data_IF_124673322531
#
_entry.id   IF_124673322531
#
_cell.length_a   1.000
_cell.length_b   1.000
_cell.length_c   1.000
_cell.angle_alpha   90.00
_cell.angle_beta   90.00
_cell.angle_gamma   90.00
#
_symmetry.space_group_name_H-M   'P 1'
#
loop_
_entity.id
_entity.type
_entity.pdbx_description
1 polymer ?
#
# COMPACT_ATOMS: atom_id res chain seq x y z
N UNK A 1 -14.59 -5.47 -2.10
CA UNK A 1 -14.45 -4.03 -1.84
C UNK A 1 -16.53 -4.30 -1.27
N UNK A 2 -17.51 -3.92 -2.18
CA UNK A 2 -18.54 -3.47 -1.63
C UNK A 2 -19.27 -5.04 -0.84
N UNK A 3 -18.62 -6.38 -1.28
CA UNK A 3 -18.58 -7.31 -0.57
C UNK A 3 -18.70 -7.46 1.41
N UNK A 4 -17.80 -6.47 1.58
CA UNK A 4 -17.23 -6.87 2.85
C UNK A 4 -17.26 -5.26 3.94
N UNK A 5 -17.62 -4.39 3.19
CA UNK A 5 -17.33 -2.92 3.81
C UNK A 5 -19.40 -2.21 4.38
N UNK A 6 -20.31 -2.47 3.72
CA UNK A 6 -21.27 -1.82 3.61
C UNK A 6 -22.51 -2.60 4.11
N UNK A 7 -23.81 -2.74 5.05
CA UNK A 7 -24.82 -3.65 4.94
C UNK A 7 -25.44 -3.47 3.58
N UNK A 8 -25.44 -3.78 2.39
CA UNK A 8 -26.59 -3.44 1.68
C UNK A 8 -26.53 -4.64 1.39
N UNK A 9 -28.24 -5.50 1.62
CA UNK A 9 -28.88 -6.67 1.04
C UNK A 9 -29.36 -6.55 -0.38
N UNK A 10 -29.21 -7.61 -1.11
CA UNK A 10 -30.22 -7.18 -2.54
C UNK A 10 -31.59 -8.70 -2.67
N UNK A 11 -32.10 -8.21 -3.89
CA UNK A 11 -32.68 -9.25 -4.00
C UNK A 11 -32.30 -10.48 -4.24
N UNK A 12 -31.29 -10.62 -4.74
CA UNK A 12 -30.37 -11.38 -5.39
C UNK A 12 -28.73 -10.85 -6.03
N UNK A 13 -27.91 -11.94 -5.77
CA UNK A 13 -26.54 -11.69 -5.84
C UNK A 13 -26.42 -12.80 -7.36
N UNK A 14 -25.52 -12.11 -8.36
CA UNK A 14 -25.30 -13.07 -9.25
C UNK A 14 -23.62 -12.70 -9.50
N UNK A 15 -23.13 -14.00 -9.51
CA UNK A 15 -21.43 -14.14 -9.68
C UNK A 15 -21.52 -14.45 -11.35
N UNK A 16 -20.57 -13.65 -11.93
CA UNK A 16 -20.10 -13.54 -13.38
C UNK A 16 -18.60 -14.31 -13.83
N UNK A 17 -18.38 -14.32 -13.00
CA UNK A 17 -16.76 -14.60 -13.32
C UNK A 17 -16.68 -15.48 -10.95
N UNK A 18 -15.59 -16.06 -11.19
CA UNK A 18 -15.00 -16.82 -9.95
C UNK A 18 -13.97 -16.34 -9.36
N UNK A 19 -13.46 -15.70 -10.99
CA UNK A 19 -11.84 -15.25 -10.58
C UNK A 19 -12.11 -13.83 -10.06
N UNK A 20 -11.31 -13.42 -9.18
CA UNK A 20 -10.95 -12.22 -8.45
C UNK A 20 -9.57 -11.70 -9.22
N UNK A 21 -9.33 -11.36 -10.09
CA UNK A 21 -7.87 -10.89 -10.71
C UNK A 21 -7.12 -12.03 -11.42
N UNK A 22 -6.12 -12.33 -10.74
CA UNK A 22 -5.60 -13.72 -10.96
C UNK A 22 -5.73 -14.83 -10.49
N UNK A 23 -6.59 -14.36 -9.08
CA UNK A 23 -6.88 -15.15 -7.79
C UNK A 23 -8.77 -15.87 -7.70
N UNK A 24 -8.46 -17.15 -7.54
CA UNK A 24 -9.81 -17.71 -7.45
C UNK A 24 -10.39 -17.06 -6.25
N UNK A 25 -12.08 -17.30 -5.91
CA UNK A 25 -12.67 -16.79 -4.49
C UNK A 25 -12.22 -17.75 -3.52
N UNK A 26 -12.00 -17.26 -2.44
CA UNK A 26 -12.18 -18.33 -1.14
C UNK A 26 -14.01 -18.53 -1.03
N UNK A 27 -13.77 -19.29 -0.17
CA UNK A 27 -15.10 -19.65 0.32
C UNK A 27 -15.79 -18.57 1.56
N UNK A 28 -14.71 -18.31 2.09
CA UNK A 28 -14.83 -17.31 2.84
C UNK A 28 -15.68 -15.72 2.25
N UNK A 29 -14.99 -15.51 0.85
CA UNK A 29 -15.70 -14.52 0.19
C UNK A 29 -16.56 -14.59 -0.77
N UNK A 30 -16.93 -15.95 -1.35
CA UNK A 30 -18.18 -16.28 -1.63
C UNK A 30 -18.96 -16.43 -0.42
N UNK A 31 -19.51 -16.58 0.21
CA UNK A 31 -20.03 -16.71 1.62
C UNK A 31 -20.52 -15.49 2.33
N UNK A 32 -19.32 -14.64 2.15
CA UNK A 32 -19.65 -13.04 2.41
C UNK A 32 -20.52 -12.46 1.16
N UNK A 33 -20.03 -12.73 0.03
CA UNK A 33 -20.83 -12.12 -1.11
C UNK A 33 -22.52 -12.65 -1.30
N UNK A 34 -22.49 -14.25 -1.22
CA UNK A 34 -23.95 -14.50 -0.84
C UNK A 34 -24.59 -14.53 0.07
N UNK A 35 -24.04 -14.06 0.95
CA UNK A 35 -24.98 -13.71 2.20
C UNK A 35 -25.94 -12.04 1.82
N UNK A 36 -25.21 -11.58 0.91
CA UNK A 36 -26.00 -10.32 0.88
C UNK A 36 -27.77 -10.74 0.10
N UNK A 37 -27.58 -11.93 -0.63
CA UNK A 37 -28.86 -12.41 -0.93
C UNK A 37 -30.38 -12.38 -0.17
N UNK A 38 -30.94 -11.81 -0.44
CA UNK A 38 -32.01 -11.45 0.46
C UNK A 38 -32.39 -10.56 1.80
N UNK A 39 -33.72 -9.68 1.85
CA UNK A 39 -33.50 -8.09 2.42
C UNK A 39 -34.39 -9.07 3.61
N UNK A 40 -34.19 -8.90 5.01
CA UNK A 40 -34.84 -8.65 5.99
C UNK A 40 -36.28 -8.20 5.83
N UNK A 41 -37.32 -8.85 6.19
CA UNK A 41 -38.48 -8.52 5.85
C UNK A 41 -38.97 -8.01 4.84
N UNK A 42 -38.50 -7.82 3.61
CA UNK A 42 -39.23 -7.63 2.46
C UNK A 42 -39.00 -9.55 0.97
N UNK A 43 -38.06 -10.20 1.15
CA UNK A 43 -38.30 -11.17 0.29
C UNK A 43 -38.16 -12.72 1.66
N UNK A 44 -38.99 -13.36 1.41
CA UNK A 44 -38.83 -15.18 2.03
C UNK A 44 -37.60 -15.77 1.20
N UNK A 45 -36.86 -15.58 0.06
CA UNK A 45 -35.82 -16.23 -0.24
C UNK A 45 -34.92 -14.98 -0.42
N UNK A 46 -33.36 -15.66 -0.79
CA UNK A 46 -32.31 -14.79 -1.15
C UNK A 46 -32.00 -15.81 -2.35
N UNK A 47 -32.15 -15.27 -3.56
CA UNK A 47 -31.67 -15.79 -4.71
C UNK A 47 -30.27 -15.54 -5.09
N UNK A 48 -29.09 -16.49 -4.99
CA UNK A 48 -27.93 -16.64 -5.48
C UNK A 48 -27.36 -17.58 -7.19
N UNK A 49 -26.92 -16.48 -8.25
CA UNK A 49 -27.16 -17.35 -9.28
C UNK A 49 -25.53 -16.96 -9.72
N UNK A 50 -24.70 -18.55 -10.10
CA UNK A 50 -23.51 -18.18 -10.56
C UNK A 50 -23.33 -19.06 -12.06
N UNK A 51 -23.09 -18.32 -12.96
CA UNK A 51 -22.86 -18.33 -14.40
C UNK A 51 -21.24 -18.84 -14.58
N UNK A 52 -21.17 -20.10 -14.72
CA UNK A 52 -20.02 -20.83 -14.90
C UNK A 52 -19.30 -21.29 -16.20
N UNK A 53 -18.52 -21.14 -16.65
CA UNK A 53 -17.98 -21.84 -18.33
C UNK A 53 -17.60 -22.70 -17.65
N UNK A 54 -17.71 -23.99 -18.40
CA UNK A 54 -17.00 -25.26 -18.47
C UNK A 54 -15.46 -25.08 -19.11
N UNK A 55 -14.82 -25.94 -18.23
CA UNK A 55 -13.49 -25.71 -18.92
C UNK A 55 -12.44 -24.01 -18.69
N UNK A 56 -12.86 -23.14 -18.49
CA UNK A 56 -12.72 -22.33 -18.83
C UNK A 56 -11.79 -21.62 -17.70
N UNK A 57 -10.43 -20.96 -17.44
CA UNK A 57 -9.47 -20.47 -17.39
C UNK A 57 -8.78 -18.96 -17.45
N UNK A 58 -9.07 -18.13 -16.35
CA UNK A 58 -8.90 -16.91 -17.03
C UNK A 58 -7.24 -16.29 -16.96
N UNK A 59 -6.30 -17.35 -16.44
CA UNK A 59 -4.96 -16.89 -16.80
C UNK A 59 -4.01 -18.51 -16.69
N UNK A 60 -3.07 -18.59 -17.51
CA UNK A 60 -2.22 -19.24 -17.55
C UNK A 60 -1.54 -19.90 -16.21
N UNK A 61 -1.53 -19.39 -15.31
CA UNK A 61 -1.26 -20.04 -13.93
C UNK A 61 -1.95 -20.50 -13.03
N UNK A 62 -3.63 -20.86 -13.79
CA UNK A 62 -4.89 -21.11 -12.74
C UNK A 62 -4.50 -22.99 -13.45
N UNK A 63 -4.68 -23.43 -12.13
CA UNK A 63 -4.42 -25.31 -12.41
C UNK A 63 -5.70 -25.97 -12.70
N UNK A 64 -6.41 -24.97 -11.51
CA UNK A 64 -8.29 -25.21 -11.82
C UNK A 64 -9.17 -24.84 -12.57
N UNK A 65 -10.04 -25.27 -13.54
CA UNK A 65 -11.41 -24.85 -14.39
C UNK A 65 -12.08 -23.98 -13.42
N UNK A 66 -12.89 -23.26 -14.26
CA UNK A 66 -14.18 -22.36 -12.93
C UNK A 66 -14.85 -23.18 -12.65
N UNK A 67 -15.31 -24.37 -13.23
CA UNK A 67 -16.64 -25.27 -12.53
C UNK A 67 -16.10 -26.46 -11.58
N UNK A 68 -14.86 -26.90 -11.73
CA UNK A 68 -14.03 -27.12 -10.44
C UNK A 68 -13.98 -26.13 -9.03
N UNK A 69 -13.69 -25.31 -9.38
CA UNK A 69 -13.99 -24.10 -8.38
C UNK A 69 -15.26 -23.81 -7.73
N UNK A 70 -16.32 -23.65 -8.70
CA UNK A 70 -18.10 -23.86 -8.24
C UNK A 70 -18.25 -24.48 -7.37
N UNK A 71 -17.71 -25.86 -7.94
CA UNK A 71 -17.97 -27.06 -7.18
C UNK A 71 -17.58 -27.22 -5.56
N UNK A 72 -16.24 -26.42 -5.51
CA UNK A 72 -15.84 -26.60 -4.07
C UNK A 72 -16.35 -25.32 -3.64
N UNK A 73 -16.74 -24.30 -3.88
CA UNK A 73 -17.41 -22.92 -3.28
C UNK A 73 -18.58 -23.41 -2.92
N UNK A 74 -19.81 -23.78 -3.33
CA UNK A 74 -20.62 -24.76 -3.04
C UNK A 74 -20.91 -25.57 -1.94
N UNK A 75 -19.36 -26.44 -2.05
CA UNK A 75 -19.27 -27.69 -0.92
C UNK A 75 -18.42 -27.50 0.60
N UNK A 76 -17.68 -26.01 0.14
CA UNK A 76 -17.21 -25.49 1.01
C UNK A 76 -17.78 -25.03 2.22
N UNK A 77 -16.93 -25.35 3.42
CA UNK A 77 -17.00 -24.33 4.54
C UNK A 77 -16.50 -23.27 4.85
N UNK A 78 -16.75 -22.48 5.41
CA UNK A 78 -15.57 -21.49 5.62
C UNK A 78 -14.88 -21.89 7.13
N UNK A 79 -13.53 -21.86 6.62
CA UNK A 79 -12.46 -22.53 7.24
C UNK A 79 -12.09 -21.25 8.79
N UNK A 80 -11.81 -22.03 9.70
CA UNK A 80 -12.02 -20.94 10.98
C UNK A 80 -10.04 -20.32 10.39
N UNK A 81 -10.45 -19.10 10.78
CA UNK A 81 -9.78 -17.95 10.89
C UNK A 81 -8.39 -18.67 11.85
N UNK A 82 -6.77 -18.41 11.45
CA UNK A 82 -5.73 -18.54 12.13
C UNK A 82 -5.24 -17.25 11.76
N UNK A 83 -5.25 -16.70 13.48
CA UNK A 83 -4.33 -15.22 12.98
C UNK A 83 -3.11 -15.85 13.09
N UNK A 84 -1.96 -15.02 11.97
CA UNK A 84 -0.81 -15.46 12.16
C UNK A 84 0.12 -14.04 12.19
N UNK A 85 1.38 -13.77 13.09
CA UNK A 85 1.52 -12.98 13.03
C UNK A 85 3.29 -13.19 12.69
N UNK A 86 4.12 -13.15 11.95
CA UNK A 86 4.99 -13.13 11.44
C UNK A 86 6.36 -12.18 12.80
N UNK A 87 7.70 -12.14 12.59
CA UNK A 87 8.45 -11.97 13.65
C UNK A 87 8.32 -10.42 13.80
N UNK A 88 8.20 -9.87 12.92
CA UNK A 88 8.09 -8.47 12.95
C UNK A 88 7.16 -8.26 13.42
N UNK A 89 5.79 -8.50 13.21
CA UNK A 89 4.30 -8.29 13.39
C UNK A 89 4.70 -8.47 14.85
N UNK A 90 5.15 -9.24 15.24
CA UNK A 90 5.15 -10.15 16.64
C UNK A 90 5.70 -9.56 17.77
N UNK A 91 6.25 -8.91 17.01
CA UNK A 91 7.80 -8.05 17.74
C UNK A 91 7.00 -6.28 18.30
N UNK A 92 6.22 -6.26 17.05
CA UNK A 92 5.61 -4.86 17.32
C UNK A 92 4.43 -4.61 18.16
N UNK A 93 3.19 -6.29 18.30
CA UNK A 93 2.73 -6.13 18.86
C UNK A 93 3.41 -6.41 20.61
N UNK A 94 4.15 -7.09 20.83
CA UNK A 94 4.94 -7.20 22.52
C UNK A 94 5.55 -5.89 22.57
N UNK A 95 6.02 -4.86 21.48
CA UNK A 95 6.62 -3.60 22.07
C UNK A 95 5.17 -3.04 22.36
N UNK A 96 4.17 -2.80 21.55
CA UNK A 96 3.03 -2.41 21.90
C UNK A 96 2.39 -2.33 23.45
N UNK A 97 2.00 -3.66 23.43
CA UNK A 97 1.77 -4.19 25.34
C UNK A 97 2.59 -3.86 25.94
N UNK A 98 4.04 -3.70 25.42
CA UNK A 98 4.61 -3.34 27.05
C UNK A 98 4.77 -2.51 27.39
N UNK A 99 4.78 -1.18 26.02
CA UNK A 99 4.21 0.55 26.11
C UNK A 99 3.31 0.74 26.93
N UNK A 100 1.60 0.17 26.56
CA UNK A 100 0.47 0.09 27.10
C UNK A 100 0.34 -0.48 28.58
N UNK A 101 0.92 -1.67 28.60
CA UNK A 101 1.04 -1.83 30.08
C UNK A 101 2.12 -2.01 31.34
N UNK A 102 2.99 -1.36 30.89
CA UNK A 102 4.16 -0.68 31.52
C UNK A 102 4.80 -2.01 32.44
N UNK A 103 4.61 -3.19 31.84
CA UNK A 103 4.99 -4.22 32.83
C UNK A 103 6.66 -4.20 32.16
N UNK A 104 7.18 -4.60 33.56
CA UNK A 104 8.70 -4.20 33.25
C UNK A 104 9.38 -5.92 33.73
N UNK A 105 8.86 -6.82 34.20
CA UNK A 105 9.59 -8.28 34.24
C UNK A 105 9.77 -9.04 32.93
N UNK A 106 10.40 -9.78 33.01
CA UNK A 106 10.31 -10.82 31.56
C UNK A 106 9.19 -12.02 31.73
N UNK A 107 8.97 -12.05 32.78
CA UNK A 107 8.19 -13.38 33.36
C UNK A 107 6.20 -12.83 32.87
N UNK A 108 6.30 -11.40 33.19
CA UNK A 108 5.02 -11.26 33.08
C UNK A 108 5.19 -10.45 31.26
N UNK A 109 5.80 -10.21 30.97
CA UNK A 109 5.88 -9.76 29.16
C UNK A 109 5.70 -11.26 28.63
N UNK A 110 6.33 -12.06 28.85
CA UNK A 110 6.38 -13.25 28.07
C UNK A 110 4.84 -14.13 28.69
N UNK A 111 4.02 -13.65 29.86
CA UNK A 111 2.72 -13.92 30.12
C UNK A 111 1.81 -13.01 29.47
N UNK A 112 1.87 -12.00 29.13
CA UNK A 112 1.25 -11.37 28.53
C UNK A 112 0.69 -11.13 26.95
N UNK A 113 2.37 -11.37 26.26
CA UNK A 113 2.67 -11.85 24.73
C UNK A 113 1.60 -13.07 24.86
N UNK A 114 1.56 -14.31 25.67
CA UNK A 114 1.52 -15.39 25.11
C UNK A 114 -0.38 -15.37 24.95
N UNK A 115 -0.87 -14.60 25.93
CA UNK A 115 -2.45 -13.95 25.07
C UNK A 115 -2.94 -13.03 23.67
N UNK A 116 -1.52 -13.04 22.93
CA UNK A 116 -1.94 -12.33 21.64
C UNK A 116 -2.98 -13.44 20.71
N UNK A 117 -3.92 -13.54 20.46
CA UNK A 117 -4.49 -13.92 19.43
C UNK A 117 -3.43 -14.57 18.56
N UNK A 118 -2.48 -14.32 17.88
CA UNK A 118 -1.75 -14.21 17.05
C UNK A 118 -0.29 -14.61 17.34
N UNK A 119 -0.06 -15.65 18.05
CA UNK A 119 1.02 -15.62 19.00
C UNK A 119 1.39 -17.05 17.86
N UNK A 120 2.45 -16.56 17.06
CA UNK A 120 2.97 -17.62 16.05
C UNK A 120 4.61 -17.71 15.71
N UNK A 121 5.11 -17.21 17.03
CA UNK A 121 6.72 -16.55 17.12
C UNK A 121 6.98 -16.88 18.91
N UNK A 122 8.36 -17.81 19.68
CA UNK A 122 8.36 -17.62 20.77
C UNK A 122 8.14 -15.91 21.66
N UNK A 123 8.32 -15.61 22.71
CA UNK A 123 8.39 -14.65 23.09
C UNK A 123 10.02 -14.24 23.38
N UNK A 124 10.86 -14.96 23.88
CA UNK A 124 12.11 -14.96 23.53
C UNK A 124 12.85 -14.22 22.40
N UNK A 125 12.59 -14.79 20.85
CA UNK A 125 12.61 -13.97 19.75
C UNK A 125 11.90 -12.57 19.65
N UNK A 126 11.09 -12.29 19.75
CA UNK A 126 9.71 -11.41 19.48
C UNK A 126 10.95 -10.41 20.46
N UNK A 127 11.06 -10.42 21.94
CA UNK A 127 12.35 -10.06 22.58
C UNK A 127 13.50 -9.64 22.12
N UNK A 128 14.53 -10.68 21.56
CA UNK A 128 15.77 -10.33 21.13
C UNK A 128 15.31 -9.34 19.83
N UNK A 129 14.64 -9.69 18.75
CA UNK A 129 14.64 -8.77 17.77
C UNK A 129 14.08 -7.38 18.41
N UNK A 130 13.38 -7.24 18.87
CA UNK A 130 13.11 -5.61 19.93
C UNK A 130 14.43 -4.98 20.77
N UNK A 131 15.50 -5.88 21.31
CA UNK A 131 16.79 -5.35 21.43
C UNK A 131 17.80 -5.49 20.35
N UNK A 132 17.51 -6.23 19.40
CA UNK A 132 18.41 -6.00 18.45
C UNK A 132 18.06 -4.88 17.29
N UNK A 133 16.98 -4.35 17.65
CA UNK A 133 16.31 -3.02 17.08
C UNK A 133 16.28 -1.91 17.44
N UNK A 134 17.07 -2.02 18.81
CA UNK A 134 16.80 -1.08 20.31
C UNK A 134 15.82 -0.22 20.54
N UNK A 135 14.58 -1.08 20.30
CA UNK A 135 13.52 -0.57 21.45
C UNK A 135 13.28 -0.97 22.73
N UNK A 136 13.66 -1.69 23.09
CA UNK A 136 14.04 -2.28 24.51
C UNK A 136 15.33 -2.35 24.81
N UNK A 137 15.85 -1.88 26.06
CA UNK A 137 16.65 -2.54 26.75
C UNK A 137 16.48 -3.58 28.18
N UNK A 138 17.37 -4.25 27.98
CA UNK A 138 17.56 -5.36 29.83
C UNK A 138 18.24 -5.07 30.40
N UNK A 139 17.78 -4.23 31.44
CA UNK A 139 18.68 -4.14 33.09
C UNK A 139 17.88 -4.39 33.81
N UNK A 140 18.22 -5.56 34.88
CA UNK A 140 16.95 -5.86 36.30
C UNK A 140 15.52 -6.20 35.46
N UNK A 141 14.98 -6.04 33.95
CA UNK A 141 13.87 -6.31 33.72
C UNK A 141 14.10 -5.33 32.68
N UNK A 142 12.98 -5.08 31.35
CA UNK A 142 12.66 -4.47 30.29
C UNK A 142 12.52 -3.74 30.58
N UNK A 143 13.17 -2.02 29.95
CA UNK A 143 12.60 -1.09 29.25
C UNK A 143 12.60 -0.56 28.31
N UNK A 144 11.50 0.40 27.76
CA UNK A 144 11.37 0.11 26.84
C UNK A 144 12.05 2.03 26.48
N UNK A 145 13.05 1.69 25.33
CA UNK A 145 13.49 2.75 24.60
C UNK A 145 12.66 4.59 24.54
N UNK A 146 13.63 5.63 24.38
CA UNK A 146 12.39 6.25 23.39
C UNK A 146 12.18 6.27 21.74
N UNK A 147 13.08 5.82 21.73
CA UNK A 147 13.23 4.88 19.79
C UNK A 147 11.76 3.83 20.42
N UNK A 148 11.81 3.28 21.06
CA UNK A 148 11.27 1.91 21.03
C UNK A 148 9.20 2.66 21.21
N UNK A 149 9.39 3.80 22.41
CA UNK A 149 7.85 4.42 22.49
C UNK A 149 7.54 5.85 21.35
N UNK A 150 8.66 6.33 20.22
CA UNK A 150 8.24 6.34 19.10
C UNK A 150 7.95 6.28 18.34
N UNK A 151 8.61 4.45 17.93
CA UNK A 151 7.96 3.47 17.53
C UNK A 151 6.75 3.35 17.46
N UNK A 152 6.31 2.81 18.26
CA UNK A 152 5.04 2.40 19.04
C UNK A 152 3.61 3.28 18.62
N UNK A 153 3.90 4.74 19.19
CA UNK A 153 2.95 5.74 18.66
C UNK A 153 2.98 6.00 17.66
N UNK A 154 3.99 5.47 16.36
CA UNK A 154 3.52 5.66 14.92
C UNK A 154 3.37 4.50 14.66
N UNK A 155 2.96 3.92 15.14
CA UNK A 155 2.38 2.64 14.52
C UNK A 155 3.13 2.24 13.71
N UNK A 156 4.73 1.77 13.49
CA UNK A 156 5.58 0.98 13.10
C UNK A 156 6.24 0.26 13.86
N UNK A 157 6.65 -0.53 12.56
CA UNK A 157 7.11 -2.16 12.92
C UNK A 157 8.40 -1.75 13.74
N UNK A 158 9.23 -2.36 14.11
CA UNK A 158 10.63 -2.59 14.86
C UNK A 158 11.70 -1.78 14.16
N UNK A 159 11.69 -2.85 12.63
CA UNK A 159 12.64 -2.37 11.87
C UNK A 159 12.14 -1.48 11.32
N UNK A 160 11.21 -0.55 10.45
CA UNK A 160 10.93 0.79 10.39
C UNK A 160 11.53 1.88 10.84
N UNK A 161 11.20 1.65 12.36
CA UNK A 161 11.41 2.78 13.44
C UNK A 161 12.86 2.79 13.60
N UNK A 162 13.56 1.72 13.68
CA UNK A 162 15.08 2.08 13.25
C UNK A 162 15.81 2.29 12.09
N UNK A 163 15.03 2.08 10.79
CA UNK A 163 15.35 2.67 9.30
C UNK A 163 15.10 3.93 9.33
N UNK A 164 14.27 4.32 9.75
CA UNK A 164 13.14 6.30 9.78
C UNK A 164 15.00 6.65 10.65
N UNK A 165 15.15 6.50 11.57
CA UNK A 165 16.57 6.58 12.74
C UNK A 165 17.63 7.15 11.86
N UNK A 166 17.72 5.70 11.23
CA UNK A 166 19.17 5.84 10.14
C UNK A 166 19.07 6.85 9.34
N UNK A 167 17.80 7.35 8.70
CA UNK A 167 17.38 8.34 7.13
C UNK A 167 17.54 9.18 7.47
N UNK A 168 16.88 9.54 8.84
CA UNK A 168 16.88 11.36 9.33
C UNK A 168 18.23 11.88 8.73
N UNK A 169 19.14 11.26 8.87
CA UNK A 169 20.14 12.28 8.60
C UNK A 169 20.91 12.22 7.50
N UNK A 170 20.71 11.24 6.30
CA UNK A 170 20.33 11.46 4.71
C UNK A 170 19.29 12.00 3.51
N UNK A 171 18.37 11.34 4.12
CA UNK A 171 17.39 11.64 3.20
C UNK A 171 16.32 12.70 3.73
N UNK A 172 15.34 13.70 2.92
CA UNK A 172 14.57 14.64 3.25
C UNK A 172 13.26 13.57 3.92
N UNK A 173 12.87 14.39 4.65
CA UNK A 173 12.00 13.50 5.57
C UNK A 173 10.52 13.22 5.13
N UNK A 174 10.34 14.48 3.15
CA UNK A 174 9.01 13.64 2.63
C UNK A 174 9.34 12.61 1.67
N UNK A 175 10.77 12.20 1.51
CA UNK A 175 11.22 10.90 0.85
C UNK A 175 10.88 10.06 1.95
N UNK A 176 11.44 9.96 2.99
CA UNK A 176 11.40 8.79 4.34
C UNK A 176 9.73 8.38 4.21
N UNK A 177 8.57 9.31 4.71
CA UNK A 177 7.87 9.39 4.83
C UNK A 177 7.42 8.63 3.54
N UNK A 178 7.06 9.29 2.30
CA UNK A 178 6.37 8.03 1.14
C UNK A 178 7.43 6.93 0.91
N UNK A 179 8.58 6.28 1.65
CA UNK A 179 9.20 4.98 1.76
C UNK A 179 8.86 4.04 2.58
N UNK A 180 8.20 4.91 3.47
CA UNK A 180 7.17 3.79 4.75
C UNK A 180 6.58 3.32 3.58
N UNK A 181 5.47 4.02 3.32
CA UNK A 181 4.30 3.61 2.38
C UNK A 181 4.11 4.21 1.07
N UNK A 182 4.85 3.53 0.23
CA UNK A 182 4.61 4.16 -1.38
C UNK A 182 3.00 3.87 -1.98
N UNK A 183 3.14 4.91 -3.16
CA UNK A 183 1.98 4.87 -3.44
C UNK A 183 2.08 3.81 -4.87
N UNK A 184 1.72 2.63 -4.99
CA UNK A 184 1.35 1.31 -5.86
C UNK A 184 -0.01 1.31 -6.67
N UNK A 185 -0.96 1.84 -6.54
CA UNK A 185 -2.14 1.79 -6.91
C UNK A 185 -2.03 2.89 -7.98
N UNK A 186 -1.40 2.39 -9.31
CA UNK A 186 -1.40 3.12 -10.10
C UNK A 186 -1.01 2.29 -11.56
N UNK A 187 -2.16 2.23 -12.65
CA UNK A 187 -2.23 1.25 -13.85
C UNK A 187 -2.14 2.32 -14.64
N UNK A 188 -2.00 1.08 -15.86
CA UNK A 188 -1.87 2.01 -17.39
C UNK A 188 -3.19 2.16 -17.81
N UNK A 189 -2.98 2.92 -18.31
CA UNK A 189 -4.59 2.89 -19.19
C UNK A 189 -5.06 2.10 -20.18
N UNK A 190 -6.66 2.07 -20.03
CA UNK A 190 -6.44 1.05 -21.31
C UNK A 190 -6.23 0.85 -22.60
N UNK A 191 -5.97 2.35 -22.84
CA UNK A 191 -5.59 2.61 -24.36
C UNK A 191 -3.97 2.14 -24.76
N UNK A 192 -3.32 2.43 -23.52
CA UNK A 192 -2.14 1.87 -23.79
C UNK A 192 -1.88 0.26 -23.22
N UNK A 193 -2.43 0.37 -22.35
CA UNK A 193 -2.82 -1.13 -22.59
C UNK A 193 -2.90 -2.29 -23.73
N UNK A 194 -4.01 -1.87 -24.19
CA UNK A 194 -4.50 -2.33 -25.66
C UNK A 194 -3.39 -2.33 -26.43
N UNK A 195 -2.59 -0.87 -26.42
CA UNK A 195 -1.31 -1.49 -27.59
C UNK A 195 -0.10 -2.04 -27.48
N UNK A 196 0.29 -2.31 -25.89
CA UNK A 196 1.68 -3.50 -25.56
C UNK A 196 0.46 -4.55 -25.66
N UNK A 197 -0.81 -4.93 -25.64
CA UNK A 197 -1.04 -6.39 -25.98
C UNK A 197 -1.46 -6.54 -26.55
N UNK A 198 -1.76 -5.84 -27.85
CA UNK A 198 -1.43 -6.15 -29.03
C UNK A 198 0.05 -6.24 -29.75
N UNK A 199 1.26 -5.29 -29.73
CA UNK A 199 2.58 -5.21 -29.47
C UNK A 199 3.04 -7.13 -29.55
N UNK A 200 2.80 -7.19 -28.34
CA UNK A 200 3.19 -8.18 -27.47
C UNK A 200 2.38 -9.85 -27.52
N UNK A 201 0.88 -9.96 -28.32
CA UNK A 201 0.34 -11.11 -28.32
C UNK A 201 0.13 -11.25 -27.12
N UNK A 202 -0.08 -10.68 -26.06
CA UNK A 202 0.01 -11.83 -24.44
C UNK A 202 -0.80 -10.71 -23.69
N UNK A 203 -1.83 -10.74 -22.50
CA UNK A 203 -1.75 -10.28 -21.69
C UNK A 203 -1.08 -9.73 -20.75
N UNK A 204 -0.69 -8.45 -20.52
CA UNK A 204 0.77 -7.88 -19.71
C UNK A 204 0.13 -7.48 -18.24
N UNK A 205 0.93 -7.55 -17.53
CA UNK A 205 0.51 -6.65 -16.21
C UNK A 205 -0.52 -5.46 -16.11
N UNK A 206 -1.30 -5.07 -15.75
CA UNK A 206 -1.55 -3.47 -15.44
C UNK A 206 -0.75 -2.89 -14.73
N UNK A 207 -0.07 -2.97 -13.56
CA UNK A 207 0.52 -1.94 -12.50
C UNK A 207 1.11 -1.64 -13.35
N UNK A 208 2.27 -0.12 -12.79
CA UNK A 208 2.68 0.49 -13.34
C UNK A 208 3.95 -0.37 -12.62
N UNK A 209 4.42 -0.40 -11.48
CA UNK A 209 5.58 -1.04 -11.03
C UNK A 209 5.62 -2.55 -10.98
N UNK A 210 4.81 -2.80 -12.23
CA UNK A 210 5.34 -4.65 -12.20
C UNK A 210 6.22 -5.28 -13.31
N UNK A 211 7.24 -4.39 -13.56
CA UNK A 211 8.58 -5.00 -13.99
C UNK A 211 8.05 -4.72 -15.41
N UNK A 212 6.73 -4.94 -16.11
CA UNK A 212 6.77 -4.43 -17.70
C UNK A 212 7.40 -3.20 -17.88
N UNK A 213 7.57 -2.41 -17.79
CA UNK A 213 8.44 -1.68 -18.49
C UNK A 213 9.93 -1.51 -18.69
N UNK A 214 10.38 -2.97 -18.09
CA UNK A 214 11.40 -3.84 -17.93
C UNK A 214 11.64 -4.50 -19.52
N UNK A 215 10.74 -5.31 -19.39
CA UNK A 215 10.44 -6.87 -20.52
C UNK A 215 10.38 -5.71 -22.01
N UNK A 216 9.59 -4.63 -21.63
CA UNK A 216 9.30 -3.88 -22.94
C UNK A 216 10.81 -3.20 -23.00
N UNK A 217 11.33 -2.56 -22.35
CA UNK A 217 13.02 -1.90 -22.58
C UNK A 217 13.96 -3.11 -23.63
N UNK A 218 14.02 -3.97 -22.61
CA UNK A 218 15.21 -4.79 -23.11
C UNK A 218 14.76 -5.82 -24.89
N UNK A 219 13.51 -6.11 -24.70
CA UNK A 219 12.30 -6.12 -26.39
C UNK A 219 12.93 -4.83 -27.04
N UNK A 220 13.21 -3.90 -27.07
CA UNK A 220 13.40 -2.88 -27.83
C UNK A 220 14.55 -2.95 -28.51
N UNK A 221 15.58 -3.64 -27.20
CA UNK A 221 17.10 -3.62 -27.70
C UNK A 221 17.28 -4.43 -28.71
N UNK A 222 16.52 -5.19 -28.94
CA UNK A 222 16.27 -6.66 -30.06
C UNK A 222 16.04 -6.51 -31.50
N UNK A 223 16.38 -6.25 -32.01
CA UNK A 223 16.36 -5.35 -33.28
C UNK A 223 14.96 -6.26 -34.28
N UNK A 224 14.16 -7.01 -33.45
CA UNK A 224 12.77 -7.33 -34.22
C UNK A 224 11.47 -7.13 -33.29
N UNK A 225 11.61 -6.34 -32.23
CA UNK A 225 10.44 -5.91 -31.87
C UNK A 225 9.92 -4.60 -31.44
N UNK A 226 10.78 -4.18 -31.49
CA UNK A 226 10.50 -2.57 -31.98
C UNK A 226 9.44 -1.93 -32.69
N UNK A 227 9.07 -2.31 -34.18
CA UNK A 227 8.65 -2.16 -35.57
C UNK A 227 7.01 -2.39 -35.06
N UNK A 228 6.79 -2.75 -33.59
CA UNK A 228 5.38 -2.77 -33.46
C UNK A 228 3.93 -1.85 -32.83
N UNK A 229 5.35 -1.40 -31.81
CA UNK A 229 4.78 0.16 -31.03
C UNK A 229 4.54 1.51 -31.78
N UNK A 230 3.35 2.03 -31.55
CA UNK A 230 3.51 3.62 -32.45
C UNK A 230 4.50 4.42 -31.24
N UNK A 231 4.65 5.67 -31.91
CA UNK A 231 5.33 6.62 -31.86
C UNK A 231 5.14 7.36 -30.31
N UNK A 232 3.78 7.15 -30.26
CA UNK A 232 3.67 7.82 -28.80
C UNK A 232 3.80 7.09 -27.80
N UNK A 233 3.58 5.69 -27.88
CA UNK A 233 3.71 4.99 -26.90
C UNK A 233 5.20 4.84 -26.53
N UNK A 234 6.31 5.42 -27.20
CA UNK A 234 7.22 5.54 -27.01
C UNK A 234 7.33 7.17 -26.06
N UNK A 235 7.40 7.88 -26.36
CA UNK A 235 7.01 9.66 -26.28
C UNK A 235 6.53 9.36 -24.58
N UNK A 236 5.46 8.17 -24.17
CA UNK A 236 5.41 7.74 -23.01
C UNK A 236 6.43 7.51 -22.03
N UNK A 237 6.86 6.60 -22.55
CA UNK A 237 8.27 5.84 -21.81
C UNK A 237 9.08 6.55 -21.98
N UNK A 238 9.52 7.57 -22.42
CA UNK A 238 10.54 8.27 -22.47
C UNK A 238 10.07 9.72 -20.96
N UNK A 239 9.02 9.74 -21.17
CA UNK A 239 8.43 10.69 -20.01
C UNK A 239 8.43 9.61 -18.50
N UNK A 240 8.30 8.66 -18.82
CA UNK A 240 8.56 8.09 -17.32
C UNK A 240 10.51 7.63 -16.70
N UNK A 241 10.86 7.16 -18.00
CA UNK A 241 12.20 7.40 -17.36
C UNK A 241 12.54 8.50 -17.02
N UNK A 242 12.14 10.05 -17.56
CA UNK A 242 12.84 11.13 -17.44
C UNK A 242 12.62 11.59 -15.82
N UNK A 243 10.75 11.51 -15.62
CA UNK A 243 10.77 11.50 -14.50
C UNK A 243 10.60 10.56 -13.51
N UNK A 244 10.42 9.55 -13.63
CA UNK A 244 9.89 8.26 -12.58
C UNK A 244 11.26 7.50 -12.66
N UNK A 245 12.00 7.25 -13.80
CA UNK A 245 13.22 5.55 -13.83
C UNK A 245 14.57 6.18 -14.26
N UNK A 246 15.27 7.19 -13.43
CA UNK A 246 16.33 8.16 -13.56
C UNK A 246 17.40 8.12 -12.74
N UNK A 247 17.34 6.91 -11.99
CA UNK A 247 18.45 6.31 -11.00
C UNK A 247 19.37 6.17 -11.48
N UNK A 248 20.44 6.20 -10.75
CA UNK A 248 21.65 5.20 -11.01
C UNK A 248 21.94 4.18 -10.03
N UNK A 249 20.87 3.24 -9.39
CA UNK A 249 20.58 2.66 -8.28
C UNK A 249 21.56 1.40 -8.70
N UNK A 250 22.02 1.01 -7.99
CA UNK A 250 22.84 -0.79 -8.58
C UNK A 250 21.83 -1.71 -8.28
N UNK A 251 20.32 -1.11 -7.45
CA UNK A 251 19.68 -2.47 -7.74
C UNK A 251 17.97 -1.85 -9.04
N UNK A 252 18.53 -0.91 -9.61
CA UNK A 252 17.60 -0.28 -10.81
C UNK A 252 17.54 -1.12 -11.51
N UNK A 253 16.16 -1.91 -11.78
CA UNK A 253 15.19 -1.36 -11.59
C UNK A 253 14.07 -1.15 -10.38
N UNK A 254 14.48 -2.33 -10.26
CA UNK A 254 13.31 -2.84 -8.49
C UNK A 254 13.47 -2.44 -7.33
N UNK A 255 14.64 -0.90 -7.39
CA UNK A 255 14.78 0.19 -6.36
C UNK A 255 13.78 1.18 -5.93
N UNK A 256 13.14 0.83 -4.75
CA UNK A 256 12.46 2.22 -4.39
C UNK A 256 12.09 3.35 -5.53
N UNK A 257 13.23 3.86 -5.65
CA UNK A 257 13.58 5.30 -6.13
C UNK A 257 12.57 5.75 -6.99
N UNK A 258 11.97 4.84 -8.26
CA UNK A 258 10.59 5.37 -9.05
C UNK A 258 9.56 5.36 -8.64
N UNK A 259 9.04 4.39 -7.14
CA UNK A 259 8.10 4.89 -6.39
C UNK A 259 7.79 6.37 -5.45
N UNK A 260 9.15 6.44 -4.92
CA UNK A 260 9.42 7.61 -4.18
C UNK A 260 9.19 8.80 -5.22
N UNK A 261 9.78 8.97 -6.46
CA UNK A 261 9.50 9.99 -7.54
C UNK A 261 8.09 10.16 -7.82
N UNK A 262 7.79 9.14 -8.14
CA UNK A 262 5.72 9.29 -7.95
C UNK A 262 4.89 9.60 -6.79
N UNK A 263 5.39 9.54 -5.67
CA UNK A 263 5.23 10.12 -4.73
C UNK A 263 5.54 11.20 -4.48
N UNK A 264 6.44 11.81 -4.41
CA UNK A 264 6.89 13.78 -4.33
C UNK A 264 6.55 13.96 -5.58
N UNK A 265 6.10 13.64 -6.66
CA UNK A 265 5.12 14.30 -7.66
C UNK A 265 4.01 14.61 -7.77
N UNK A 266 3.30 13.69 -7.23
CA UNK A 266 2.13 13.54 -6.40
C UNK A 266 1.88 14.95 -5.13
N UNK A 267 2.38 14.86 -4.37
CA UNK A 267 2.62 15.48 -3.15
C UNK A 267 3.11 17.31 -3.70
N UNK A 268 3.48 17.28 -4.87
CA UNK A 268 4.15 18.46 -5.33
C UNK A 268 3.31 19.25 -6.13
N UNK A 269 2.35 18.11 -6.89
CA UNK A 269 1.04 18.37 -7.64
C UNK A 269 0.03 18.80 -6.62
N UNK A 270 0.05 18.04 -5.48
CA UNK A 270 -1.22 18.50 -4.30
C UNK A 270 -0.76 19.82 -3.59
N UNK A 271 0.13 20.00 -3.74
CA UNK A 271 0.37 21.63 -3.17
C UNK A 271 0.50 22.68 -4.08
N UNK A 272 0.58 22.42 -5.31
CA UNK A 272 0.57 23.18 -6.66
C UNK A 272 -1.34 23.66 -6.31
N UNK A 273 -2.58 23.25 -5.64
CA UNK A 273 -3.91 23.26 -5.29
C UNK A 273 -4.57 21.96 -5.85
N UNK A 274 -4.01 21.06 -6.55
CA UNK A 274 -5.24 19.55 -7.19
C UNK A 274 -5.54 19.19 -6.07
N UNK A 275 -6.75 18.63 -6.13
CA UNK A 275 -7.76 17.39 -5.50
C UNK A 275 -6.88 16.18 -5.95
N UNK A 276 -7.34 14.65 -5.21
CA UNK A 276 -7.42 13.65 -5.57
C UNK A 276 -7.60 13.43 -7.05
N UNK A 277 -8.89 14.07 -7.27
CA UNK A 277 -9.26 13.88 -8.77
C UNK A 277 -8.57 14.36 -9.52
N UNK A 278 -8.39 15.77 -9.94
CA UNK A 278 -7.55 16.59 -10.22
C UNK A 278 -6.25 16.05 -10.38
N UNK A 279 -5.54 15.45 -9.35
CA UNK A 279 -4.00 14.53 -9.63
C UNK A 279 -4.54 13.31 -10.40
N UNK A 280 -5.11 12.28 -10.35
CA UNK A 280 -5.75 11.12 -11.12
C UNK A 280 -6.17 11.66 -12.48
N UNK A 281 -6.47 13.11 -12.88
CA UNK A 281 -6.66 13.01 -14.11
C UNK A 281 -5.50 13.99 -14.52
N UNK A 282 -4.54 14.39 -14.22
CA UNK A 282 -2.93 14.90 -14.14
C UNK A 282 -1.93 13.56 -14.57
N UNK A 283 -2.08 12.43 -13.42
CA UNK A 283 -1.42 11.09 -14.00
C UNK A 283 -2.09 10.81 -15.43
N UNK A 284 -3.35 10.90 -15.48
CA UNK A 284 -3.88 10.16 -17.01
C UNK A 284 -3.13 10.95 -18.09
N UNK A 285 -3.50 12.03 -18.12
CA UNK A 285 -3.07 13.36 -19.01
C UNK A 285 -1.93 13.06 -19.47
N UNK A 286 -0.99 13.42 -18.45
CA UNK A 286 0.30 13.77 -18.81
C UNK A 286 1.39 11.92 -18.83
N UNK A 287 1.17 10.95 -18.68
CA UNK A 287 1.79 10.20 -18.21
C UNK A 287 0.79 8.94 -18.84
N UNK A 288 -0.29 8.79 -19.44
CA UNK A 288 -1.38 7.63 -19.37
C UNK A 288 -1.43 6.42 -18.29
N UNK A 289 -1.03 7.02 -17.21
CA UNK A 289 -1.53 6.65 -15.79
C UNK A 289 -2.93 6.81 -15.19
N UNK A 290 -3.47 5.32 -14.32
CA UNK A 290 -4.64 5.55 -14.08
C UNK A 290 -4.27 5.24 -12.42
N UNK A 291 -4.85 6.12 -11.90
CA UNK A 291 -5.18 5.55 -10.66
C UNK A 291 -6.92 6.08 -9.85
N UNK A 292 -7.94 5.82 -8.87
CA UNK A 292 -8.56 5.86 -8.25
C UNK A 292 -8.18 6.91 -7.31
N UNK A 293 -9.54 8.51 -7.33
CA UNK A 293 -9.00 9.55 -6.32
C UNK A 293 -9.23 9.20 -5.26
N UNK A 294 -9.89 7.89 -4.76
CA UNK A 294 -10.52 7.42 -3.41
C UNK A 294 -8.97 6.93 -2.54
N UNK A 295 -8.17 6.24 -3.83
CA UNK A 295 -6.56 5.51 -3.27
C UNK A 295 -5.75 6.85 -3.16
N UNK A 296 -5.92 7.62 -4.19
CA UNK A 296 -4.90 8.75 -4.07
C UNK A 296 -5.23 9.72 -2.42
N UNK A 297 -6.71 9.74 -2.39
CA UNK A 297 -7.03 10.29 -1.05
C UNK A 297 -6.49 9.84 0.33
N UNK A 298 -6.92 8.30 0.48
CA UNK A 298 -6.50 7.52 1.43
C UNK A 298 -4.55 7.68 1.64
N UNK A 299 -4.05 7.67 0.62
CA UNK A 299 -1.98 7.59 0.81
C UNK A 299 -2.10 8.85 0.94
N UNK A 300 -2.60 9.57 0.68
CA UNK A 300 -2.34 10.94 1.39
C UNK A 300 -2.65 11.64 2.81
N UNK A 301 -3.72 10.80 3.35
CA UNK A 301 -3.85 10.72 4.39
C UNK A 301 -2.85 9.88 4.88
N UNK A 302 -2.76 8.93 4.66
CA UNK A 302 -1.26 8.31 5.40
C UNK A 302 0.39 8.50 5.27
N UNK A 303 0.42 9.28 4.14
CA UNK A 303 1.53 10.15 4.43
C UNK A 303 1.87 11.26 5.44
N UNK A 304 0.56 12.15 5.92
CA UNK A 304 0.52 12.72 6.44
C UNK A 304 0.97 12.27 7.99
N UNK A 305 0.57 10.79 8.44
CA UNK A 305 0.73 9.68 9.53
C UNK A 305 1.99 9.74 10.00
N UNK A 306 2.41 9.09 8.25
CA UNK A 306 3.73 9.06 7.78
C UNK A 306 4.69 10.10 8.56
N UNK A 307 4.66 11.31 8.01
CA UNK A 307 5.30 12.49 8.13
C UNK A 307 5.12 12.89 9.64
N UNK A 308 4.12 12.80 10.35
CA UNK A 308 4.13 12.84 11.92
C UNK A 308 4.92 11.88 12.63
N UNK A 309 5.24 10.43 11.69
CA UNK A 309 5.92 9.33 12.55
C UNK A 309 7.36 9.49 11.97
N UNK A 310 7.54 10.17 11.25
CA UNK A 310 9.00 10.48 10.79
C UNK A 310 9.57 12.10 11.84
N UNK A 311 8.69 12.94 12.07
CA UNK A 311 8.81 13.67 13.30
C UNK A 311 9.00 12.98 14.55
N UNK A 312 8.16 12.17 14.77
CA UNK A 312 8.21 12.27 16.04
C UNK A 312 9.73 10.88 16.52
N UNK A 313 10.11 10.01 15.47
CA UNK A 313 11.41 9.40 15.49
C UNK A 313 12.88 10.36 15.24
N UNK A 314 12.36 11.64 14.46
CA UNK A 314 13.78 12.40 14.56
C UNK A 314 13.86 13.05 15.45
N UNK A 315 13.12 13.76 16.33
CA UNK A 315 13.23 14.25 17.94
C UNK A 315 13.96 13.53 18.90
N UNK A 316 13.61 11.63 18.62
CA UNK A 316 15.08 10.99 19.48
C UNK A 316 16.26 11.24 19.20
N UNK A 317 16.31 11.89 17.97
CA UNK A 317 17.91 12.13 17.09
C UNK A 317 17.69 13.47 18.07
N UNK A 318 17.41 14.10 18.21
CA UNK A 318 17.80 15.53 18.42
C UNK A 318 17.53 16.34 17.42
N UNK A 319 16.92 16.19 16.02
CA UNK A 319 16.70 17.05 15.06
C UNK A 319 15.20 17.49 15.20
N UNK A 320 15.30 18.71 16.04
CA UNK A 320 13.44 19.11 16.47
C UNK A 320 13.05 20.12 15.09
N UNK A 321 14.51 21.06 14.21
CA UNK A 321 14.60 21.50 13.30
C UNK A 321 13.28 20.92 12.18
N UNK A 322 13.97 19.87 12.04
CA UNK A 322 12.97 18.99 11.25
C UNK A 322 11.23 19.01 11.36
N UNK A 323 11.28 18.92 12.72
CA UNK A 323 9.80 19.51 13.59
C UNK A 323 9.01 20.57 12.43
N UNK A 324 9.57 21.55 11.95
CA UNK A 324 9.24 22.72 11.81
C UNK A 324 8.90 22.45 10.32
N UNK A 325 9.60 22.08 9.50
CA UNK A 325 9.66 21.59 8.38
C UNK A 325 8.42 20.56 8.12
N UNK A 326 8.47 19.49 8.68
CA UNK A 326 7.38 18.89 8.48
C UNK A 326 5.84 19.49 8.46
N UNK A 327 5.69 19.82 9.78
CA UNK A 327 4.60 20.62 9.73
C UNK A 327 3.99 21.52 8.43
N UNK A 328 4.96 22.03 8.01
CA UNK A 328 5.18 23.33 6.78
C UNK A 328 4.76 22.14 5.75
N UNK A 329 5.48 20.96 5.77
CA UNK A 329 4.81 20.01 4.24
C UNK A 329 3.24 19.42 4.84
N UNK A 330 2.94 19.28 5.73
CA UNK A 330 1.55 18.79 6.16
C UNK A 330 0.29 19.49 5.68
N UNK A 331 0.40 21.05 6.21
CA UNK A 331 0.09 22.20 6.21
C UNK A 331 -0.26 22.21 4.43
N UNK A 332 0.91 22.39 4.01
CA UNK A 332 0.67 22.28 2.46
C UNK A 332 0.06 21.33 1.82
N UNK A 333 -0.43 20.10 1.84
CA UNK A 333 -0.80 18.91 1.88
C UNK A 333 -2.29 19.28 2.20
N UNK A 334 -2.35 19.12 3.18
CA UNK A 334 -4.00 19.15 3.66
C UNK A 334 -4.75 20.34 2.97
N UNK A 335 -4.16 21.89 3.22
CA UNK A 335 -4.44 22.94 2.84
C UNK A 335 -3.83 23.50 1.50
N UNK A 336 -3.58 22.95 0.56
CA UNK A 336 -2.93 23.65 -0.65
C UNK A 336 -3.50 25.11 -1.33
N UNK A 337 -4.66 25.48 -0.79
CA UNK A 337 -5.10 26.80 -1.76
C UNK A 337 -4.72 28.10 -0.63
N UNK A 338 -4.63 27.28 0.70
CA UNK A 338 -5.00 28.55 2.10
C UNK A 338 -3.05 28.87 1.94
N UNK A 339 -2.04 28.15 1.54
CA UNK A 339 -0.57 28.44 1.17
C UNK A 339 -0.43 29.33 0.31
N UNK A 340 -1.34 29.57 -0.59
CA UNK A 340 -1.15 30.52 -2.17
C UNK A 340 -1.52 31.68 -1.43
N UNK A 341 -2.43 32.25 -0.63
CA UNK A 341 -3.39 33.58 -0.17
C UNK A 341 -2.33 34.21 0.80
N UNK A 342 -1.58 33.25 1.69
CA UNK A 342 -0.56 34.58 2.89
C UNK A 342 0.36 34.74 2.34
N UNK A 343 1.15 35.24 0.94
CA UNK A 343 2.04 35.86 0.33
C UNK A 343 1.40 37.40 -0.54
N UNK A 344 0.30 37.15 -0.34
CA UNK A 344 -0.19 38.78 -0.99
C UNK A 344 -1.38 39.64 -0.02
N UNK A 345 -0.89 39.57 1.47
CA UNK A 345 -1.59 40.49 2.27
C UNK A 345 -0.71 41.05 2.71
N UNK A 346 0.78 41.49 2.41
CA UNK A 346 2.05 42.54 2.65
C UNK A 346 2.40 43.28 1.71
N UNK A 347 1.26 44.61 0.63
CA UNK A 347 2.10 45.81 0.41
C UNK A 347 1.10 46.41 -0.46
N UNK A 348 0.02 46.92 0.41
CA UNK A 348 -1.00 48.22 0.25
C UNK A 348 -1.10 49.06 1.60
N UNK A 349 -0.12 49.69 2.23
CA UNK A 349 -0.53 50.93 2.89
C UNK A 349 0.73 51.76 2.56
N UNK A 350 -0.11 52.66 1.23
CA UNK A 350 0.36 54.49 1.10
C UNK A 350 -0.33 54.63 -0.23
#
# INVERSE_FOLDING_TARGET
>A
ALGAGMDLPASQVIFESLAMGAEWLTIAEFEQMLGRAGRLGKHDRGKVYLVVEPDRKYHRGQDRAEDEVAMDLLKGVVEDVEPFADLETSAEQALATICATGVTSLEDVARVYRRHLSVSVPPSDALKHLVRRHMVRVRKGIHVTELGRATTLSFLTPTQGLEVLKLTSKMDVLDIAIKLEPFENVYLSSKLQGEIDSAFRTHMPTRFFSGVFMDISDLSGKRGGTSRLPSWVFDVFSKWTTHFFNCGCPLFPECDHPKIKLGRWLVEQRKAGLNPTGLAKKLHDEFHLWAYPGDIYSWLDTLIHNLKAVQRVAAVAGKVDLGVEIEGQIARIERPLDAQHGDNSGLEED
#
